data_IF_835352399757
#
_entry.id   IF_835352399757
#
_cell.length_a   1.000
_cell.length_b   1.000
_cell.length_c   1.000
_cell.angle_alpha   90.00
_cell.angle_beta   90.00
_cell.angle_gamma   90.00
#
_symmetry.space_group_name_H-M   'P 1'
#
loop_
_entity.id
_entity.type
_entity.pdbx_description
1 polymer ?
#
# COMPACT_ATOMS: atom_id res chain seq x y z
N UNK A 1 -2.13 6.04 20.44
CA UNK A 1 -1.26 5.97 19.40
C UNK A 1 -1.17 4.60 19.13
N UNK A 2 -0.98 3.60 18.42
CA UNK A 2 -0.58 2.62 17.57
C UNK A 2 0.27 2.03 18.52
N UNK A 3 0.95 2.78 18.67
CA UNK A 3 2.67 2.42 19.55
C UNK A 3 2.66 2.14 20.98
N UNK A 4 1.50 2.60 21.41
CA UNK A 4 2.04 2.50 23.07
C UNK A 4 1.52 1.24 24.09
N UNK A 5 2.54 0.88 24.49
CA UNK A 5 2.64 -0.37 25.48
C UNK A 5 3.13 -1.47 24.58
N UNK A 6 3.67 -0.92 23.41
CA UNK A 6 3.81 -2.21 22.31
C UNK A 6 5.76 -2.28 22.21
N UNK A 7 6.80 -1.46 23.36
CA UNK A 7 7.92 -1.68 23.15
C UNK A 7 8.59 -2.54 24.18
N UNK A 8 9.86 -3.04 23.72
CA UNK A 8 11.08 -2.10 23.17
C UNK A 8 10.73 -2.49 21.76
N UNK A 9 10.75 -1.67 21.15
CA UNK A 9 10.91 -1.62 18.99
C UNK A 9 12.03 -1.89 18.61
N UNK A 10 12.24 -3.30 17.82
CA UNK A 10 13.05 -3.04 16.98
C UNK A 10 13.88 -2.54 16.52
N UNK A 11 15.28 -1.80 16.73
CA UNK A 11 16.08 -0.62 16.71
C UNK A 11 16.49 -0.75 14.81
N UNK A 12 16.97 -0.07 14.63
CA UNK A 12 17.26 0.43 12.83
C UNK A 12 16.55 0.79 12.25
N UNK A 13 15.23 1.58 12.41
CA UNK A 13 13.78 1.61 11.75
C UNK A 13 13.99 3.67 11.78
N UNK A 14 14.03 4.04 10.95
CA UNK A 14 14.06 5.61 10.80
C UNK A 14 12.59 5.62 10.40
N UNK A 15 11.39 7.13 10.72
CA UNK A 15 10.35 7.07 10.08
C UNK A 15 10.30 8.46 9.91
N UNK A 16 9.78 9.10 8.89
CA UNK A 16 9.65 10.52 8.17
C UNK A 16 8.06 10.24 7.81
N UNK A 17 7.80 11.94 8.23
CA UNK A 17 6.35 11.90 7.55
C UNK A 17 5.91 11.14 6.18
N UNK A 18 4.63 10.90 6.23
CA UNK A 18 4.28 10.61 4.74
C UNK A 18 4.05 11.55 3.90
N UNK A 19 4.20 11.11 2.62
CA UNK A 19 3.84 12.14 1.51
C UNK A 19 5.17 13.59 1.65
N UNK A 20 5.79 13.62 2.49
CA UNK A 20 7.17 14.76 2.50
C UNK A 20 8.37 13.98 1.86
N UNK A 21 8.96 14.25 0.65
CA UNK A 21 9.82 14.03 0.01
C UNK A 21 11.55 15.06 0.75
N UNK A 22 10.96 16.27 0.75
CA UNK A 22 12.02 16.58 1.47
C UNK A 22 12.48 16.28 2.86
N UNK A 23 11.45 15.76 3.90
CA UNK A 23 12.17 15.30 5.11
C UNK A 23 12.67 13.70 4.85
N UNK A 24 12.64 12.72 3.07
CA UNK A 24 13.17 12.24 3.25
C UNK A 24 14.52 12.12 2.82
N UNK A 25 14.81 13.44 1.58
CA UNK A 25 15.74 13.52 0.88
C UNK A 25 16.82 14.02 1.98
N UNK A 26 16.25 14.95 3.73
CA UNK A 26 17.20 15.20 4.31
C UNK A 26 17.67 13.98 5.18
N UNK A 27 16.83 13.21 5.35
CA UNK A 27 17.11 11.76 6.37
C UNK A 27 18.36 11.55 5.46
N UNK A 28 18.05 11.05 3.96
CA UNK A 28 18.98 10.60 3.03
C UNK A 28 20.69 10.99 3.26
N UNK A 29 20.62 12.22 3.16
CA UNK A 29 21.61 13.38 3.14
C UNK A 29 22.32 12.89 4.55
N UNK A 30 21.76 12.73 5.52
CA UNK A 30 21.94 12.67 6.81
C UNK A 30 22.79 10.67 7.17
N UNK A 31 22.04 10.11 6.97
CA UNK A 31 22.15 8.86 7.27
C UNK A 31 22.32 7.75 5.75
N UNK A 32 22.27 7.93 4.40
CA UNK A 32 21.29 7.27 3.69
C UNK A 32 22.74 5.85 2.94
N UNK A 33 23.51 6.37 3.76
CA UNK A 33 25.08 5.10 4.00
C UNK A 33 24.16 4.02 5.03
N UNK A 34 23.41 3.69 5.73
CA UNK A 34 22.98 3.01 6.72
C UNK A 34 21.55 2.91 6.47
N UNK A 35 21.01 3.09 5.28
CA UNK A 35 19.91 3.10 4.82
C UNK A 35 19.72 1.51 3.49
N UNK A 36 19.05 0.50 3.95
CA UNK A 36 19.12 -0.48 3.03
C UNK A 36 17.65 -0.69 2.38
N UNK A 37 16.81 0.02 2.58
CA UNK A 37 15.32 0.13 2.02
C UNK A 37 14.21 1.21 2.61
N UNK A 38 13.24 1.36 1.84
CA UNK A 38 12.35 2.10 2.02
C UNK A 38 11.27 1.17 2.19
N UNK A 39 9.98 1.12 3.19
CA UNK A 39 9.16 0.74 3.06
C UNK A 39 7.89 2.02 3.15
N UNK A 40 6.81 1.40 2.10
CA UNK A 40 5.84 2.36 1.87
C UNK A 40 4.51 1.91 1.65
N UNK A 41 3.13 2.57 2.22
CA UNK A 41 2.09 2.10 1.64
C UNK A 41 2.07 3.12 0.55
N UNK A 42 0.98 2.20 -0.96
CA UNK A 42 1.11 3.64 -1.78
C UNK A 42 -0.06 4.91 -1.81
N UNK A 43 -0.85 3.97 -0.94
CA UNK A 43 -1.97 5.10 -0.51
C UNK A 43 -2.32 4.25 1.16
N UNK A 44 -1.76 4.90 2.53
CA UNK A 44 -2.68 4.72 3.81
C UNK A 44 -3.95 4.18 3.85
N UNK A 45 -4.12 3.28 4.30
CA UNK A 45 -5.24 2.44 4.59
C UNK A 45 -5.64 3.02 5.77
N UNK A 46 -5.32 2.74 6.96
CA UNK A 46 -5.46 2.64 7.94
C UNK A 46 -5.77 3.95 8.66
N UNK A 47 -4.74 4.94 8.27
CA UNK A 47 -4.31 6.30 8.83
C UNK A 47 -5.36 7.23 8.19
N UNK A 48 -6.59 6.60 7.19
CA UNK A 48 -7.65 7.62 6.87
C UNK A 48 -7.32 7.74 5.43
N UNK A 49 -7.31 6.96 4.31
CA UNK A 49 -6.95 6.75 3.09
C UNK A 49 -6.20 7.56 2.68
N UNK A 50 -5.21 8.16 3.18
CA UNK A 50 -4.26 8.99 2.75
C UNK A 50 -3.42 8.91 1.11
N UNK A 51 -3.98 9.95 0.36
CA UNK A 51 -3.81 9.48 -1.02
C UNK A 51 -2.50 10.38 -1.30
N UNK A 52 -1.40 10.13 -1.46
CA UNK A 52 -0.02 10.80 -1.49
C UNK A 52 -0.23 12.01 -2.74
N UNK A 53 0.80 13.38 -3.11
CA UNK A 53 0.58 13.65 -4.34
C UNK A 53 1.33 12.66 -5.31
N UNK A 54 0.81 13.36 -6.48
CA UNK A 54 0.67 11.84 -7.58
C UNK A 54 2.43 11.82 -8.26
N UNK A 55 3.26 12.60 -7.84
CA UNK A 55 4.96 12.46 -8.07
C UNK A 55 5.52 11.70 -7.24
N UNK A 56 4.93 11.68 -5.72
CA UNK A 56 5.53 10.86 -4.54
C UNK A 56 5.99 9.69 -4.90
N UNK A 57 5.35 8.53 -4.81
CA UNK A 57 6.26 7.66 -5.43
C UNK A 57 7.22 7.68 -6.37
N UNK A 58 7.25 8.68 -7.23
CA UNK A 58 7.98 8.41 -8.34
C UNK A 58 9.18 8.85 -7.75
N UNK A 59 9.29 9.88 -7.11
CA UNK A 59 10.38 10.39 -6.90
C UNK A 59 11.20 9.95 -5.73
N UNK A 60 10.31 8.90 -4.42
CA UNK A 60 10.73 8.20 -3.76
C UNK A 60 11.23 6.86 -4.76
N UNK A 61 11.19 6.25 -5.82
CA UNK A 61 11.83 5.19 -6.48
C UNK A 61 12.85 6.05 -7.02
N UNK A 62 13.26 6.92 -7.36
CA UNK A 62 14.15 7.48 -7.96
C UNK A 62 15.10 7.86 -7.05
N UNK A 63 14.86 8.26 -5.65
CA UNK A 63 15.53 8.14 -4.57
C UNK A 63 16.36 6.51 -4.04
N UNK A 64 15.50 5.96 -4.20
CA UNK A 64 15.93 4.25 -3.68
C UNK A 64 16.94 3.96 -5.03
N UNK A 65 16.49 3.79 -6.23
CA UNK A 65 17.25 4.01 -7.68
C UNK A 65 18.96 4.14 -7.10
N UNK A 66 19.35 5.70 -6.67
CA UNK A 66 20.05 6.65 -6.86
C UNK A 66 20.65 5.97 -5.52
N UNK A 67 20.20 5.96 -4.69
CA UNK A 67 21.08 5.19 -3.61
C UNK A 67 21.20 3.73 -2.92
N UNK A 68 20.76 2.69 -4.05
CA UNK A 68 20.99 1.48 -4.22
C UNK A 68 19.80 1.24 -2.68
N UNK A 69 19.05 1.81 -2.52
CA UNK A 69 18.17 1.07 -1.53
C UNK A 69 16.60 0.02 -2.38
N UNK A 70 16.20 -0.85 -1.51
CA UNK A 70 15.36 -1.46 -1.85
C UNK A 70 13.70 -0.41 -1.60
N UNK A 71 13.04 -0.46 -2.76
CA UNK A 71 11.79 -0.07 -2.46
C UNK A 71 10.84 -1.56 -2.39
N UNK A 72 9.88 -1.65 -1.24
CA UNK A 72 9.25 -1.86 -0.60
C UNK A 72 7.91 -1.29 -0.47
N UNK A 73 6.38 -1.96 -1.46
CA UNK A 73 5.59 -1.23 -1.36
C UNK A 73 4.59 -2.36 -0.52
N UNK A 74 4.17 -1.75 0.67
CA UNK A 74 2.95 -2.49 1.19
C UNK A 74 1.71 -2.24 0.60
N UNK A 75 1.23 -3.25 -0.05
CA UNK A 75 0.38 -3.42 -0.90
C UNK A 75 -0.84 -4.28 -0.16
N UNK A 76 -0.90 -4.90 1.12
CA UNK A 76 -1.72 -5.12 1.65
C UNK A 76 -3.36 -4.82 1.51
N UNK A 77 -3.74 -3.17 1.55
CA UNK A 77 -4.85 -2.72 1.44
C UNK A 77 -4.96 -2.47 0.04
N UNK A 78 -4.35 -1.67 -0.68
CA UNK A 78 -4.26 -1.06 -2.37
C UNK A 78 -3.90 -2.11 -3.02
N UNK A 79 -3.82 -3.47 -3.10
CA UNK A 79 -3.17 -4.28 -3.94
C UNK A 79 -4.69 -4.81 -4.32
N UNK A 80 -4.84 -6.45 -4.93
CA UNK A 80 -6.05 -7.03 -5.52
C UNK A 80 -7.38 -6.24 -6.35
N UNK A 81 -6.49 -5.48 -7.04
CA UNK A 81 -8.23 -4.36 -7.72
C UNK A 81 -8.14 -3.31 -6.85
N UNK A 82 -8.42 -3.14 -5.66
CA UNK A 82 -8.71 -2.11 -5.06
C UNK A 82 -8.90 -0.66 -5.61
N UNK A 83 -7.98 -0.28 -6.28
CA UNK A 83 -7.47 1.42 -6.78
C UNK A 83 -7.86 1.39 -8.32
N UNK A 84 -8.49 0.13 -8.56
CA UNK A 84 -9.03 0.62 -10.08
C UNK A 84 -7.57 -0.35 -11.23
N UNK A 85 -6.72 -0.60 -10.94
CA UNK A 85 -5.10 -1.48 -10.91
C UNK A 85 -4.93 -2.99 -10.08
N UNK A 86 -4.19 -3.48 -10.86
CA UNK A 86 -4.20 -5.08 -10.02
C UNK A 86 -3.10 -4.60 -8.70
N UNK A 87 -2.24 -3.66 -8.96
CA UNK A 87 -1.51 -3.18 -7.68
C UNK A 87 -1.58 -1.60 -8.38
N UNK A 88 -1.51 -1.02 -6.96
CA UNK A 88 -1.75 0.31 -6.96
C UNK A 88 -0.03 1.26 -7.39
N UNK A 89 0.98 0.63 -7.33
CA UNK A 89 2.05 0.82 -7.57
C UNK A 89 2.23 1.38 -9.52
N UNK A 90 1.02 0.69 -10.08
CA UNK A 90 0.65 0.60 -11.68
C UNK A 90 0.20 2.25 -11.96
N UNK A 91 -0.60 2.98 -11.07
CA UNK A 91 -0.98 4.07 -11.31
C UNK A 91 0.16 4.80 -11.78
N UNK A 92 0.90 4.66 -11.01
CA UNK A 92 2.70 5.54 -10.70
C UNK A 92 3.63 5.02 -12.19
N UNK A 93 3.57 4.06 -13.14
CA UNK A 93 4.18 2.85 -13.78
C UNK A 93 5.66 3.07 -13.24
N UNK A 94 5.51 2.64 -11.77
CA UNK A 94 6.59 2.49 -11.00
C UNK A 94 6.80 0.76 -10.99
N UNK A 95 8.04 0.25 -10.63
CA UNK A 95 8.14 -1.10 -10.22
C UNK A 95 8.90 -1.31 -8.90
N UNK A 96 8.48 -1.57 -7.61
CA UNK A 96 9.06 -2.14 -6.35
C UNK A 96 9.86 -3.14 -6.77
N UNK A 97 10.94 -3.70 -5.75
CA UNK A 97 11.68 -4.36 -5.34
C UNK A 97 11.08 -5.71 -4.33
N UNK A 98 10.04 -5.16 -3.45
CA UNK A 98 8.99 -5.82 -2.72
C UNK A 98 8.08 -5.43 -2.37
N UNK A 99 7.12 -6.41 -3.27
CA UNK A 99 5.78 -5.91 -2.42
C UNK A 99 5.53 -6.75 -1.69
N UNK A 100 4.40 -6.27 -0.49
CA UNK A 100 3.27 -7.43 0.26
C UNK A 100 1.51 -7.25 0.03
N UNK A 101 1.38 -8.70 -0.02
CA UNK A 101 0.03 -8.63 -0.56
C UNK A 101 -0.39 -9.69 0.41
N UNK A 102 -1.83 -9.06 1.55
CA UNK A 102 -2.43 -10.13 2.19
C UNK A 102 -4.20 -9.62 2.20
N UNK A 103 -5.07 -9.48 3.01
CA UNK A 103 -6.62 -9.32 2.71
C UNK A 103 -7.13 -9.62 1.32
N UNK A 104 -7.48 -8.60 0.23
CA UNK A 104 -7.97 -9.14 -1.04
C UNK A 104 -7.65 -10.53 -1.66
N UNK A 105 -6.34 -10.94 -1.47
CA UNK A 105 -5.55 -11.95 -2.13
C UNK A 105 -6.05 -13.15 -1.60
N UNK A 106 -6.59 -13.40 -0.40
CA UNK A 106 -7.45 -14.36 0.04
C UNK A 106 -9.00 -14.37 -0.07
N UNK A 107 -9.15 -12.89 0.32
CA UNK A 107 -10.95 -12.73 -0.52
C UNK A 107 -11.71 -13.53 1.14
N UNK A 108 -11.20 -13.16 2.06
CA UNK A 108 -11.48 -14.08 3.22
C UNK A 108 -10.68 -15.15 3.68
N UNK A 109 -10.13 -15.54 3.39
CA UNK A 109 -9.42 -17.10 3.50
C UNK A 109 -8.03 -16.34 3.90
N UNK A 110 -7.10 -16.32 5.41
CA UNK A 110 -6.09 -15.85 5.96
C UNK A 110 -4.81 -15.89 4.75
N UNK A 111 -3.94 -15.74 4.12
CA UNK A 111 -2.87 -15.61 3.57
C UNK A 111 -2.09 -13.91 3.29
N UNK A 112 -1.42 -14.26 3.03
CA UNK A 112 -0.24 -13.00 2.98
C UNK A 112 0.64 -13.76 1.64
N UNK A 113 1.05 -12.89 1.07
CA UNK A 113 2.54 -13.21 0.28
C UNK A 113 3.42 -12.03 -0.27
N UNK A 114 4.41 -12.24 -0.04
CA UNK A 114 5.97 -11.22 -0.76
C UNK A 114 6.82 -11.64 -1.38
N UNK A 115 6.54 -10.64 -2.57
CA UNK A 115 6.53 -10.62 -4.11
C UNK A 115 8.16 -10.10 -4.03
N UNK A 116 9.25 -10.80 -4.51
CA UNK A 116 10.52 -9.91 -4.49
C UNK A 116 11.23 -9.95 -6.13
N UNK A 117 11.83 -9.10 -6.38
CA UNK A 117 12.76 -8.97 -7.71
C UNK A 117 14.00 -8.60 -7.37
N UNK A 118 15.10 -9.42 -8.57
CA UNK A 118 16.14 -8.63 -8.74
C UNK A 118 16.82 -9.22 -7.67
N UNK A 119 17.51 -8.23 -6.80
CA UNK A 119 18.47 -8.89 -5.76
C UNK A 119 17.74 -9.19 -4.74
N UNK A 120 16.75 -8.26 -4.42
CA UNK A 120 16.12 -9.05 -3.60
C UNK A 120 15.20 -10.10 -3.16
N UNK A 121 15.48 -11.15 -4.76
CA UNK A 121 14.64 -12.16 -4.48
C UNK A 121 15.90 -13.07 -4.27
N UNK A 122 17.05 -12.63 -4.64
CA UNK A 122 18.15 -13.73 -4.16
C UNK A 122 18.61 -13.44 -2.62
N UNK A 123 18.11 -12.99 -1.85
CA UNK A 123 17.95 -12.75 -0.09
C UNK A 123 17.44 -13.91 0.83
N UNK A 124 16.14 -14.34 -0.34
CA UNK A 124 15.50 -15.64 0.60
C UNK A 124 15.84 -16.87 -0.36
N UNK A 125 16.68 -17.51 0.65
CA UNK A 125 17.18 -18.94 0.23
C UNK A 125 16.78 -19.74 1.66
N UNK A 126 16.84 -21.11 0.98
CA UNK A 126 16.72 -22.35 1.95
C UNK A 126 17.20 -21.66 3.80
N UNK A 127 16.20 -22.12 4.22
CA UNK A 127 16.41 -21.94 5.75
C UNK A 127 16.66 -20.21 6.41
N UNK A 128 15.86 -19.25 5.43
CA UNK A 128 16.26 -17.91 5.45
C UNK A 128 14.43 -17.26 5.69
N UNK A 129 13.71 -18.04 5.76
CA UNK A 129 11.99 -17.50 6.40
C UNK A 129 11.31 -19.20 6.40
N UNK A 130 10.32 -18.92 7.08
CA UNK A 130 9.60 -20.31 7.59
C UNK A 130 8.39 -19.80 7.75
N UNK A 131 7.20 -20.42 7.65
CA UNK A 131 5.78 -20.37 8.32
C UNK A 131 5.04 -22.01 8.07
N UNK A 132 4.65 -22.03 9.35
CA UNK A 132 3.91 -23.36 9.52
C UNK A 132 2.82 -23.34 9.03
N UNK A 133 2.05 -22.13 8.28
CA UNK A 133 0.99 -22.74 7.58
C UNK A 133 0.73 -21.70 6.31
N UNK A 134 2.12 -21.15 6.21
CA UNK A 134 2.46 -20.51 4.47
C UNK A 134 2.80 -21.66 3.32
N UNK A 135 1.52 -20.83 2.24
CA UNK A 135 1.45 -21.53 1.17
C UNK A 135 0.92 -23.03 1.40
N UNK A 136 0.21 -23.08 1.99
CA UNK A 136 -0.61 -24.44 2.61
C UNK A 136 -1.80 -24.24 1.14
N UNK A 137 -2.23 -25.56 0.80
CA UNK A 137 -2.56 -26.02 -0.16
C UNK A 137 -4.26 -24.95 -0.72
N UNK A 138 -5.18 -25.13 0.44
CA UNK A 138 -6.37 -24.46 0.49
C UNK A 138 -6.16 -23.12 0.20
N UNK A 139 -5.13 -21.85 1.14
CA UNK A 139 -5.11 -20.99 0.95
C UNK A 139 -4.86 -20.07 -0.92
N UNK A 140 -3.41 -21.25 -0.82
CA UNK A 140 -2.62 -21.11 -2.30
C UNK A 140 -4.12 -20.98 -3.29
N UNK A 141 -4.92 -22.36 -3.35
CA UNK A 141 -6.10 -22.28 -4.35
C UNK A 141 -6.72 -21.18 -4.59
N UNK A 142 -7.35 -20.74 -3.10
CA UNK A 142 -7.98 -19.56 -2.95
C UNK A 142 -7.73 -18.34 -3.38
N UNK A 143 -6.41 -18.18 -3.33
CA UNK A 143 -5.44 -16.86 -4.29
C UNK A 143 -6.00 -17.24 -5.39
N UNK A 144 -4.98 -17.97 -5.92
CA UNK A 144 -5.48 -18.25 -7.56
C UNK A 144 -6.55 -18.24 -8.09
N UNK A 145 -7.39 -18.11 -7.37
CA UNK A 145 -9.08 -18.57 -7.96
C UNK A 145 -9.11 -16.84 -8.16
N UNK A 146 -8.70 -16.02 -7.11
CA UNK A 146 -8.88 -14.66 -6.97
C UNK A 146 -8.21 -13.98 -7.94
N UNK A 147 -7.15 -14.02 -8.24
CA UNK A 147 -6.56 -13.65 -9.20
C UNK A 147 -6.63 -13.93 -10.66
N UNK A 148 -7.40 -15.46 -11.05
CA UNK A 148 -8.32 -15.34 -12.02
C UNK A 148 -9.43 -14.64 -12.49
N UNK A 149 -10.22 -14.68 -11.31
CA UNK A 149 -11.29 -13.99 -11.60
C UNK A 149 -11.48 -12.17 -11.41
N UNK A 150 -10.02 -11.97 -11.40
CA UNK A 150 -9.43 -10.35 -11.27
C UNK A 150 -8.97 -10.06 -12.76
N UNK A 151 -8.30 -10.97 -13.00
CA UNK A 151 -7.96 -11.30 -14.77
C UNK A 151 -8.80 -11.45 -15.67
N UNK A 152 -9.90 -12.36 -15.71
CA UNK A 152 -9.99 -12.91 -16.37
C UNK A 152 -12.21 -12.23 -16.22
N UNK A 153 -12.22 -11.40 -15.52
CA UNK A 153 -13.68 -10.56 -15.66
C UNK A 153 -12.92 -9.23 -15.44
N UNK A 154 -14.69 -8.45 -15.71
CA UNK A 154 -14.47 -6.90 -15.91
C UNK A 154 -14.43 -6.22 -14.30
N UNK A 155 -13.54 -7.10 -13.48
CA UNK A 155 -13.49 -6.50 -11.97
C UNK A 155 -12.67 -5.15 -11.91
N UNK A 156 -11.62 -4.83 -12.45
CA UNK A 156 -11.05 -3.49 -12.19
C UNK A 156 -12.02 -2.67 -13.27
N UNK A 157 -12.54 -2.99 -14.57
CA UNK A 157 -13.62 -1.46 -14.95
C UNK A 157 -14.50 -1.23 -14.07
N UNK A 158 -15.16 -2.46 -13.49
CA UNK A 158 -16.01 -2.35 -12.49
C UNK A 158 -16.16 -1.40 -11.20
N UNK A 159 -14.73 -1.78 -10.83
CA UNK A 159 -13.89 -0.84 -9.63
C UNK A 159 -14.23 0.64 -10.07
N UNK A 160 -13.81 0.95 -11.01
CA UNK A 160 -13.45 2.78 -12.06
C UNK A 160 -14.52 2.86 -11.80
N UNK A 161 -15.83 2.29 -12.50
CA UNK A 161 -17.36 2.62 -12.60
C UNK A 161 -18.04 2.96 -11.10
N UNK A 162 -18.09 1.99 -10.32
CA UNK A 162 -18.42 2.17 -8.86
C UNK A 162 -17.70 3.55 -7.96
N UNK A 163 -16.19 3.50 -8.23
CA UNK A 163 -15.71 4.97 -7.53
C UNK A 163 -15.98 6.07 -8.36
N UNK A 164 -16.65 6.22 -9.66
CA UNK A 164 -17.50 7.27 -9.65
C UNK A 164 -18.45 7.60 -9.98
N UNK A 165 -19.28 6.85 -9.54
CA UNK A 165 -20.61 6.43 -9.52
C UNK A 165 -20.36 6.51 -8.07
N UNK A 166 -19.63 6.30 -6.93
CA UNK A 166 -19.48 6.51 -5.49
C UNK A 166 -18.96 8.05 -5.12
N UNK A 167 -18.45 9.01 -6.26
CA UNK A 167 -17.60 9.90 -5.89
C UNK A 167 -18.87 11.06 -6.20
N UNK A 168 -19.13 10.69 -7.58
CA UNK A 168 -20.59 11.83 -8.09
C UNK A 168 -21.90 11.76 -6.72
N UNK A 169 -22.05 10.32 -6.15
CA UNK A 169 -23.27 10.10 -5.21
C UNK A 169 -22.09 11.09 -3.51
N UNK A 170 -21.37 10.98 -3.66
CA UNK A 170 -20.88 11.49 -2.19
C UNK A 170 -20.46 12.91 -2.03
N UNK A 171 -20.29 13.27 -3.17
CA UNK A 171 -20.14 14.86 -3.52
C UNK A 171 -21.38 15.58 -3.33
N UNK A 172 -22.54 14.84 -4.19
CA UNK A 172 -23.59 15.18 -3.86
C UNK A 172 -24.17 15.63 -2.77
N UNK A 173 -24.47 14.64 -1.77
CA UNK A 173 -24.90 14.04 -0.64
C UNK A 173 -24.00 15.38 0.06
N UNK A 174 -22.78 15.37 0.44
CA UNK A 174 -21.82 15.48 1.89
C UNK A 174 -21.57 16.99 1.42
N UNK A 175 -21.15 16.98 0.15
CA UNK A 175 -20.11 18.46 0.15
C UNK A 175 -20.37 20.02 0.68
N UNK A 176 -21.84 19.95 1.08
CA UNK A 176 -22.54 21.15 2.10
C UNK A 176 -22.60 21.02 2.93
N UNK A 177 -22.27 19.91 3.90
CA UNK A 177 -22.22 19.63 5.14
C UNK A 177 -21.19 19.74 5.75
N UNK A 178 -21.17 20.78 7.13
CA UNK A 178 -20.05 21.86 7.39
C UNK A 178 -19.18 20.63 8.45
N UNK A 179 -19.55 19.56 8.70
CA UNK A 179 -19.24 18.61 9.35
C UNK A 179 -17.97 17.92 8.34
N UNK A 180 -18.56 17.53 7.01
CA UNK A 180 -17.12 16.70 5.74
C UNK A 180 -16.21 17.74 5.91
N UNK A 181 -15.27 17.68 5.92
CA UNK A 181 -13.81 18.03 6.07
C UNK A 181 -13.11 17.89 4.50
N UNK A 182 -13.60 16.12 4.22
CA UNK A 182 -12.85 16.26 2.71
C UNK A 182 -13.40 14.73 2.34
N UNK A 183 -13.11 14.56 1.32
CA UNK A 183 -13.55 13.39 1.05
C UNK A 183 -12.68 12.62 -0.21
N UNK A 184 -11.89 11.43 -0.37
CA UNK A 184 -10.85 11.21 -0.61
C UNK A 184 -11.28 9.89 -1.49
N UNK A 185 -10.70 9.85 -2.58
CA UNK A 185 -11.33 8.56 -3.36
C UNK A 185 -10.24 7.76 -4.30
N UNK A 186 -9.87 6.49 -4.56
CA UNK A 186 -9.25 6.08 -5.44
C UNK A 186 -10.04 4.79 -5.30
N UNK A 187 -10.16 4.72 -6.62
CA UNK A 187 -10.99 2.97 -6.30
C UNK A 187 -12.12 3.04 -5.71
N UNK A 188 -12.09 1.78 -4.93
CA UNK A 188 -12.98 1.66 -3.95
C UNK A 188 -12.35 2.01 -2.69
N UNK A 189 -11.27 2.55 -2.20
CA UNK A 189 -10.60 3.11 -1.21
C UNK A 189 -11.28 4.57 -0.89
N UNK A 190 -12.29 4.78 -0.19
CA UNK A 190 -12.63 5.43 0.79
C UNK A 190 -12.59 6.75 2.09
N UNK A 191 -12.27 7.42 1.94
CA UNK A 191 -11.76 8.35 3.19
C UNK A 191 -12.86 9.59 3.02
N UNK A 192 -13.74 9.58 4.27
CA UNK A 192 -14.59 11.02 4.63
C UNK A 192 -13.85 11.45 6.09
N UNK A 193 -13.34 12.84 5.65
CA UNK A 193 -12.51 13.43 6.84
C UNK A 193 -13.89 14.05 7.84
N UNK A 194 -13.91 13.57 8.60
CA UNK A 194 -15.27 14.57 9.53
C UNK A 194 -14.10 15.73 10.84
N UNK A 195 -14.86 16.82 11.31
CA UNK A 195 -14.50 17.12 11.92
C UNK A 195 -14.50 16.36 13.61
N UNK A 196 -13.06 16.88 13.80
CA UNK A 196 -12.70 16.05 15.32
C UNK A 196 -13.99 16.41 16.56
N UNK A 197 -14.37 17.77 16.58
CA UNK A 197 -15.39 17.71 17.54
C UNK A 197 -16.40 17.17 17.43
N UNK A 198 -17.07 16.40 16.31
CA UNK A 198 -17.74 15.52 16.18
C UNK A 198 -17.58 14.10 16.62
N UNK A 199 -16.57 13.62 16.89
CA UNK A 199 -15.82 12.05 17.90
C UNK A 199 -15.84 12.51 19.25
#
# INVERSE_FOLDING_TARGET
DSKDGFGPFVPGIELVPYNDYDALEALFEKKGEKIASFIVEPIQGEAGVIIPKKEYLNQVKALCVKNDWLLILDEVQTGMGRTGKLFAHQHNNITPDLLTLAKGLGNGVPIGACLAKGRAAKLFTVGKHGSTFGGNPLASKVALCVLDIIQNQPILANVDKMSQYIHTKLESELSNIPAVLSIRIKGLMIGIGLDDNLI
#
